data_IF_510378368811
#
_entry.id   IF_510378368811
#
_cell.length_a   1.000
_cell.length_b   1.000
_cell.length_c   1.000
_cell.angle_alpha   90.00
_cell.angle_beta   90.00
_cell.angle_gamma   90.00
#
_symmetry.space_group_name_H-M   'P 1'
#
loop_
_entity.id
_entity.type
_entity.pdbx_description
1 polymer ?
#
# COMPACT_ATOMS: atom_id res chain seq x y z
N UNK A 1 7.25 18.13 -14.16
CA UNK A 1 7.57 16.93 -13.68
C UNK A 1 6.77 16.37 -13.21
N UNK A 2 6.30 15.44 -13.74
CA UNK A 2 5.83 13.76 -13.26
C UNK A 2 6.11 13.61 -11.99
N UNK A 3 5.69 13.96 -11.13
CA UNK A 3 5.73 13.49 -9.39
C UNK A 3 4.40 12.29 -9.38
N UNK A 4 5.34 11.01 -9.59
CA UNK A 4 4.12 9.92 -9.09
C UNK A 4 4.08 10.15 -7.63
N UNK A 5 2.34 10.32 -7.21
CA UNK A 5 1.67 10.70 -5.96
C UNK A 5 2.36 9.74 -4.81
N UNK A 6 3.25 10.27 -3.62
CA UNK A 6 3.58 9.07 -3.05
C UNK A 6 2.80 9.92 -1.75
N UNK A 7 1.74 9.30 -1.07
CA UNK A 7 0.95 9.21 -0.46
C UNK A 7 1.50 9.37 1.17
N UNK A 8 2.99 8.85 0.98
CA UNK A 8 3.46 9.26 2.47
C UNK A 8 3.98 10.37 2.41
N UNK A 9 4.19 11.03 1.41
CA UNK A 9 4.44 12.30 0.86
C UNK A 9 3.40 13.35 1.50
N UNK A 10 2.59 13.08 0.74
CA UNK A 10 1.16 13.69 1.04
C UNK A 10 0.53 13.52 2.64
N UNK A 11 0.77 12.79 3.03
CA UNK A 11 0.41 12.56 4.70
C UNK A 11 1.06 13.55 5.39
N UNK A 12 2.55 13.19 5.09
CA UNK A 12 3.39 14.21 5.31
C UNK A 12 3.33 15.74 5.28
N UNK A 13 2.92 15.69 4.10
CA UNK A 13 2.42 17.81 4.16
C UNK A 13 1.78 18.05 4.56
N UNK A 14 0.45 17.27 4.84
CA UNK A 14 -0.96 17.46 5.50
C UNK A 14 -0.44 17.42 7.11
N UNK A 15 -0.12 16.64 7.85
CA UNK A 15 0.51 16.40 9.28
C UNK A 15 1.14 17.95 9.64
N UNK A 16 1.71 18.27 8.91
CA UNK A 16 2.83 19.72 8.44
C UNK A 16 1.86 20.70 8.89
N UNK A 17 0.71 20.63 8.28
CA UNK A 17 -0.48 21.72 8.18
C UNK A 17 -1.04 21.78 9.60
N UNK A 18 -1.20 20.61 9.93
CA UNK A 18 -2.15 20.79 11.26
C UNK A 18 -1.87 21.91 12.70
N UNK A 19 -0.99 22.65 12.31
CA UNK A 19 -0.94 23.59 13.20
C UNK A 19 -1.79 25.36 12.78
N UNK A 20 -2.13 24.83 11.75
CA UNK A 20 -2.84 25.93 10.63
C UNK A 20 -4.55 25.98 11.12
N UNK A 21 -4.71 24.65 10.80
CA UNK A 21 -6.26 24.25 11.07
C UNK A 21 -6.89 23.32 12.08
N UNK A 22 -6.93 24.59 12.93
CA UNK A 22 -7.83 23.77 14.40
C UNK A 22 -9.08 23.45 13.61
N UNK A 23 -9.86 22.67 13.24
CA UNK A 23 -11.44 22.50 13.65
C UNK A 23 -11.80 22.72 14.45
N UNK A 24 -11.53 21.91 15.42
CA UNK A 24 -12.26 22.48 16.88
C UNK A 24 -11.14 22.19 17.81
N UNK A 25 -10.49 23.63 18.26
CA UNK A 25 -9.57 24.27 18.82
C UNK A 25 -9.96 24.05 20.47
N UNK A 26 -10.62 24.02 20.92
CA UNK A 26 -11.62 23.23 22.41
C UNK A 26 -11.26 22.29 22.83
N UNK A 27 -11.29 21.16 21.77
CA UNK A 27 -11.35 19.76 22.24
C UNK A 27 -9.52 18.90 22.87
N UNK A 28 -8.77 19.34 22.54
CA UNK A 28 -7.43 19.28 22.45
C UNK A 28 -6.40 20.53 22.40
N UNK A 29 -5.57 20.29 23.28
CA UNK A 29 -4.35 21.41 23.59
C UNK A 29 -3.74 21.58 22.17
N UNK A 30 -3.36 22.64 21.53
CA UNK A 30 -2.76 23.23 20.31
C UNK A 30 -1.21 22.24 19.98
N UNK A 31 -0.38 22.29 21.28
CA UNK A 31 0.49 21.35 22.15
C UNK A 31 0.72 19.87 21.66
N UNK A 32 -0.47 19.34 22.33
CA UNK A 32 -0.56 17.94 22.13
C UNK A 32 -0.98 17.67 21.03
N UNK A 33 -1.35 18.38 20.00
CA UNK A 33 -2.15 17.76 18.80
C UNK A 33 -0.73 17.92 17.30
N UNK A 34 -0.09 19.01 17.85
CA UNK A 34 1.38 19.30 17.19
C UNK A 34 2.33 18.74 17.50
N UNK A 35 2.71 17.93 19.11
CA UNK A 35 3.09 16.54 19.17
C UNK A 35 2.86 15.37 18.47
N UNK A 36 1.24 15.08 18.70
CA UNK A 36 1.11 14.07 17.74
C UNK A 36 1.83 14.12 16.39
N UNK A 37 1.75 14.97 15.29
CA UNK A 37 1.56 15.29 14.34
C UNK A 37 3.19 14.57 14.02
N UNK A 38 4.24 15.72 14.81
CA UNK A 38 5.85 15.29 14.82
C UNK A 38 6.05 14.22 14.54
N UNK A 39 5.01 13.15 15.78
CA UNK A 39 5.60 11.85 16.15
C UNK A 39 5.06 10.56 15.05
N UNK A 40 3.87 10.88 14.22
CA UNK A 40 3.57 10.65 13.16
C UNK A 40 4.47 11.21 12.08
N UNK A 41 4.78 12.02 11.93
CA UNK A 41 5.93 12.83 10.35
C UNK A 41 7.51 11.83 10.69
N UNK A 42 7.48 11.55 11.89
CA UNK A 42 9.21 10.88 12.30
C UNK A 42 8.75 9.21 11.62
N UNK A 43 7.62 8.69 12.32
CA UNK A 43 7.32 7.54 11.66
C UNK A 43 7.11 7.40 10.40
N UNK A 44 6.85 8.03 9.54
CA UNK A 44 6.25 8.02 8.09
C UNK A 44 7.67 8.42 7.33
N UNK A 45 8.75 9.17 7.88
CA UNK A 45 9.93 9.53 6.93
C UNK A 45 10.67 8.41 7.83
N UNK A 46 10.40 7.57 8.43
CA UNK A 46 11.43 6.17 8.85
C UNK A 46 10.97 4.83 8.06
N UNK A 47 10.13 5.36 7.16
CA UNK A 47 9.41 3.60 6.33
C UNK A 47 10.38 4.12 5.38
N UNK A 48 10.46 2.34 4.63
CA UNK A 48 11.30 2.33 3.61
C UNK A 48 10.73 2.94 2.24
N UNK A 49 11.43 3.40 1.54
CA UNK A 49 11.04 3.79 0.30
C UNK A 49 10.10 3.18 -0.71
N UNK A 50 10.43 2.18 -0.55
CA UNK A 50 9.34 1.16 -1.30
C UNK A 50 8.38 0.71 -0.95
N UNK A 51 7.81 1.42 0.30
CA UNK A 51 6.88 1.17 1.30
C UNK A 51 5.46 1.71 0.52
N UNK A 52 6.01 3.50 -0.23
CA UNK A 52 4.96 3.75 -0.96
C UNK A 52 4.67 3.11 -2.22
N UNK A 53 5.17 2.11 -2.14
CA UNK A 53 5.12 1.13 -3.71
C UNK A 53 4.39 -0.20 -3.50
N UNK A 54 3.58 0.15 -1.97
CA UNK A 54 2.85 -1.50 -1.61
C UNK A 54 1.59 -1.00 -2.12
N UNK A 55 1.12 -0.05 -2.32
CA UNK A 55 -0.30 0.52 -2.56
C UNK A 55 -0.43 0.16 -4.37
N UNK A 56 0.36 0.42 -5.29
CA UNK A 56 0.36 0.06 -6.64
C UNK A 56 0.61 -1.46 -6.88
N UNK A 57 1.38 -1.98 -6.09
CA UNK A 57 1.61 -3.27 -6.12
C UNK A 57 0.03 -4.20 -5.63
N UNK A 58 -0.85 -3.69 -4.73
CA UNK A 58 -1.83 -4.28 -4.24
C UNK A 58 -2.78 -4.26 -5.34
N UNK A 59 -2.61 -2.58 -6.12
CA UNK A 59 -3.84 -2.46 -7.16
C UNK A 59 -3.60 -3.09 -8.16
N UNK A 60 -2.48 -3.53 -8.70
CA UNK A 60 -2.16 -4.38 -9.98
C UNK A 60 -2.26 -5.60 -9.93
N UNK A 61 -2.12 -6.31 -8.50
CA UNK A 61 -2.79 -7.11 -8.33
C UNK A 61 -4.50 -7.81 -7.71
N UNK A 62 -4.97 -6.74 -7.51
CA UNK A 62 -5.90 -6.49 -7.05
C UNK A 62 -6.83 -6.73 -8.75
N UNK A 63 -6.51 -5.78 -9.46
CA UNK A 63 -6.95 -6.16 -10.70
C UNK A 63 -6.49 -7.10 -11.57
N UNK A 64 -5.70 -8.07 -11.26
CA UNK A 64 -5.39 -9.32 -11.78
C UNK A 64 -6.39 -10.81 -11.15
N UNK A 65 -6.09 -10.30 -10.24
CA UNK A 65 -7.30 -11.26 -9.26
C UNK A 65 -8.86 -11.55 -9.21
N UNK A 66 -9.07 -12.76 -9.33
CA UNK A 66 -10.84 -12.97 -9.54
C UNK A 66 -11.35 -12.12 -8.28
N UNK A 67 -12.85 -12.29 -9.11
CA UNK A 67 -13.58 -11.53 -7.75
C UNK A 67 -13.69 -12.33 -6.65
N UNK A 68 -13.94 -11.81 -5.37
CA UNK A 68 -13.83 -12.44 -4.16
C UNK A 68 -12.74 -13.01 -3.53
N UNK A 69 -11.65 -13.13 -4.03
CA UNK A 69 -10.24 -13.18 -3.57
C UNK A 69 -9.30 -12.17 -3.40
N UNK A 70 -8.90 -11.95 -2.47
CA UNK A 70 -7.91 -10.70 -2.08
C UNK A 70 -6.21 -10.68 -1.73
N UNK A 71 -5.95 -9.77 -2.29
CA UNK A 71 -4.55 -9.72 -2.54
C UNK A 71 -3.70 -9.24 -1.36
N UNK A 72 -2.63 -9.73 -0.38
CA UNK A 72 -1.92 -9.25 0.61
C UNK A 72 -0.48 -8.59 0.14
N UNK A 73 0.21 -7.41 0.73
CA UNK A 73 0.90 -7.03 0.11
C UNK A 73 2.31 -6.55 1.20
N UNK A 74 3.24 -7.21 1.43
CA UNK A 74 4.52 -6.83 2.15
C UNK A 74 5.42 -5.97 1.34
N UNK A 75 6.54 -5.89 2.17
CA UNK A 75 7.98 -5.83 2.10
C UNK A 75 8.62 -6.90 3.00
N UNK A 76 9.72 -7.48 2.28
CA UNK A 76 10.84 -8.76 2.42
C UNK A 76 11.96 -8.06 3.46
N UNK A 77 12.24 -8.76 3.99
CA UNK A 77 13.98 -8.54 4.43
C UNK A 77 14.82 -8.71 3.56
N UNK A 78 14.62 -9.05 2.23
CA UNK A 78 15.26 -9.38 1.07
C UNK A 78 15.71 -8.39 0.21
N UNK A 79 16.80 -7.48 0.17
CA UNK A 79 17.02 -6.41 -0.99
C UNK A 79 16.86 -6.67 -2.20
N UNK A 80 17.24 -7.81 -2.51
CA UNK A 80 16.99 -8.07 -3.91
C UNK A 80 15.88 -8.24 -4.39
N UNK A 81 14.91 -8.24 -3.66
CA UNK A 81 13.47 -8.88 -3.65
C UNK A 81 12.35 -8.33 -2.39
N UNK A 82 12.12 -7.22 -2.89
CA UNK A 82 11.33 -6.03 -1.39
C UNK A 82 10.30 -6.02 -1.66
N UNK A 83 9.59 -6.80 -2.59
CA UNK A 83 8.27 -6.97 -2.15
C UNK A 83 7.84 -8.32 -2.74
N UNK A 84 7.07 -8.38 -1.22
CA UNK A 84 6.43 -10.02 -1.16
C UNK A 84 4.71 -10.06 -1.29
N UNK A 85 3.65 -11.04 -1.94
CA UNK A 85 2.40 -11.14 -2.33
C UNK A 85 2.27 -12.27 -1.70
N UNK A 86 0.76 -12.52 -1.40
CA UNK A 86 0.20 -13.30 -1.07
C UNK A 86 -1.05 -13.64 -1.62
N UNK A 87 -2.06 -14.10 -2.56
CA UNK A 87 -3.41 -14.18 -2.36
C UNK A 87 -4.08 -15.43 -1.91
N UNK A 88 -5.07 -14.85 -1.12
CA UNK A 88 -6.82 -15.88 -0.69
C UNK A 88 -7.61 -15.99 -1.43
N UNK A 89 -7.88 -17.43 -1.36
CA UNK A 89 -9.35 -17.41 -1.93
C UNK A 89 -10.42 -17.11 -1.10
N UNK A 90 -11.69 -16.94 -1.52
CA UNK A 90 -13.30 -17.04 -0.53
C UNK A 90 -13.49 -17.52 0.89
N UNK A 91 -12.61 -18.50 0.73
CA UNK A 91 -12.24 -19.48 1.75
C UNK A 91 -11.16 -19.52 2.92
N UNK A 92 -10.07 -17.71 2.04
CA UNK A 92 -9.44 -17.31 3.23
C UNK A 92 -8.00 -19.13 2.51
N UNK A 93 -8.06 -19.44 1.91
CA UNK A 93 -7.21 -20.27 1.32
C UNK A 93 -6.15 -19.98 0.74
N UNK A 94 -4.49 -20.03 1.24
CA UNK A 94 -3.64 -19.47 -0.23
C UNK A 94 -3.63 -19.81 -1.39
N UNK A 95 -4.50 -19.16 -2.93
CA UNK A 95 -4.54 -19.55 -3.69
C UNK A 95 -2.77 -19.23 -4.39
N UNK A 96 -2.20 -18.18 -4.62
CA UNK A 96 -1.06 -18.04 -4.98
C UNK A 96 -0.28 -16.86 -3.70
N UNK A 97 1.09 -17.37 -4.19
CA UNK A 97 1.96 -16.73 -3.34
C UNK A 97 3.35 -15.93 -4.19
N UNK A 98 4.32 -14.89 -3.93
CA UNK A 98 5.30 -14.93 -4.37
C UNK A 98 6.41 -13.53 -3.79
N UNK A 99 7.46 -13.97 -4.02
CA UNK A 99 8.28 -12.21 -3.77
C UNK A 99 9.29 -12.25 -5.12
N UNK A 100 9.36 -10.49 -5.26
CA UNK A 100 10.01 -10.44 -6.07
C UNK A 100 10.97 -9.10 -6.40
N UNK A 101 11.38 -8.38 -6.99
CA UNK A 101 12.48 -7.57 -7.28
C UNK A 101 11.60 -6.08 -7.82
N UNK A 102 10.33 -6.45 -8.92
CA UNK A 102 9.94 -5.41 -9.54
C UNK A 102 7.86 -6.10 -9.01
N UNK A 103 7.18 -4.34 -8.91
CA UNK A 103 6.00 -4.57 -8.92
C UNK A 103 5.65 -5.61 -10.08
N UNK A 104 5.63 -5.62 -11.11
CA UNK A 104 5.53 -5.87 -12.75
C UNK A 104 5.42 -7.09 -12.86
N UNK A 105 7.33 -8.06 -12.37
CA UNK A 105 7.51 -9.35 -12.64
C UNK A 105 6.62 -9.95 -11.27
N UNK A 106 6.23 -9.39 -9.92
CA UNK A 106 5.84 -10.04 -8.98
C UNK A 106 4.39 -10.26 -9.70
N UNK A 107 3.76 -9.81 -9.96
CA UNK A 107 2.53 -9.45 -10.69
C UNK A 107 2.47 -10.84 -11.62
N UNK A 108 3.37 -10.52 -12.53
CA UNK A 108 3.20 -11.50 -13.92
C UNK A 108 3.86 -12.87 -13.02
N UNK A 109 4.43 -12.88 -12.01
CA UNK A 109 4.62 -14.24 -11.59
C UNK A 109 3.40 -15.01 -10.69
N UNK A 110 3.00 -13.98 -9.70
CA UNK A 110 1.51 -14.04 -9.29
C UNK A 110 0.37 -14.71 -9.98
N UNK A 111 0.12 -14.06 -10.96
CA UNK A 111 -1.11 -13.63 -11.88
C UNK A 111 -0.99 -15.34 -12.44
N UNK A 112 0.37 -15.39 -13.21
CA UNK A 112 0.47 -16.75 -13.70
C UNK A 112 0.10 -18.37 -12.94
N UNK A 113 -0.27 -18.12 -11.73
CA UNK A 113 -0.68 -19.36 -10.90
C UNK A 113 -1.94 -18.64 -10.38
N UNK A 114 -2.72 -17.64 -10.92
CA UNK A 114 -4.48 -17.40 -10.71
C UNK A 114 -5.72 -18.29 -11.59
N UNK A 115 -5.92 -18.82 -11.37
CA UNK A 115 -7.00 -19.32 -12.55
C UNK A 115 -7.21 -18.54 -14.42
N UNK A 116 -6.82 -19.00 -14.81
CA UNK A 116 -7.46 -18.36 -16.28
C UNK A 116 -9.09 -18.38 -16.47
N UNK A 117 -9.33 -16.74 -16.59
CA UNK A 117 -10.53 -16.46 -17.00
C UNK A 117 -11.39 -16.69 -15.44
N UNK A 118 -12.06 -15.34 -15.46
CA UNK A 118 -13.45 -14.87 -14.71
C UNK A 118 -13.58 -13.59 -15.12
N UNK A 119 -12.92 -12.89 -15.72
CA UNK A 119 -12.78 -11.40 -16.20
C UNK A 119 -14.23 -11.17 -17.07
N UNK A 120 -15.11 -10.77 -17.08
CA UNK A 120 -16.38 -10.69 -17.77
C UNK A 120 -17.17 -10.79 -18.82
N UNK A 121 -17.77 -11.92 -19.32
CA UNK A 121 -19.14 -11.78 -20.08
C UNK A 121 -19.30 -10.46 -20.23
N UNK A 122 -19.37 -9.59 -21.47
CA UNK A 122 -19.56 -8.76 -21.85
C UNK A 122 -21.45 -8.38 -22.20
N UNK A 123 -21.82 -8.02 -21.05
CA UNK A 123 -23.65 -8.11 -21.50
C UNK A 123 -23.66 -7.25 -23.09
#
# INVERSE_FOLDING_TARGET
MNQTPNPIADAVGTLKLVGMHFAAPTAYPAEVLQSAAVECIERLAGLPKEAAQLGQLYTALLAATPRGWLPHVTLTTDAERPFGAVITDEAGNIAARGIGKSIEGLVALVSARLPVGCGEVSA
#
